data_IF_472690912003
#
_entry.id   IF_472690912003
#
_cell.length_a   1.000
_cell.length_b   1.000
_cell.length_c   1.000
_cell.angle_alpha   90.00
_cell.angle_beta   90.00
_cell.angle_gamma   90.00
#
_symmetry.space_group_name_H-M   'P 1'
#
loop_
_entity.id
_entity.type
_entity.pdbx_description
1 polymer ?
#
# COMPACT_ATOMS: atom_id res chain seq x y z
N UNK A 1 -6.97 -27.48 -4.25
CA UNK A 1 -5.97 -26.30 -3.08
C UNK A 1 -4.78 -26.12 -3.81
N UNK A 2 -4.56 -24.30 -3.71
CA UNK A 2 -3.43 -24.15 -4.41
C UNK A 2 -2.42 -24.62 -3.61
N UNK A 3 -1.31 -25.00 -3.81
CA UNK A 3 0.02 -25.32 -2.98
C UNK A 3 0.71 -23.60 -3.13
N UNK A 4 0.80 -22.94 -2.06
CA UNK A 4 1.97 -21.63 -2.35
C UNK A 4 3.21 -22.14 -1.96
N UNK A 5 3.96 -22.25 -3.15
CA UNK A 5 5.37 -22.52 -2.31
C UNK A 5 6.17 -21.73 -1.79
N UNK A 6 6.81 -21.35 -0.69
CA UNK A 6 7.83 -20.41 0.05
C UNK A 6 9.07 -20.87 -0.45
N UNK A 7 9.84 -19.82 -0.97
CA UNK A 7 11.49 -19.73 -1.38
C UNK A 7 11.92 -18.81 -0.65
N UNK A 8 13.55 -18.91 -0.21
CA UNK A 8 14.27 -18.18 0.34
C UNK A 8 14.85 -17.33 -0.65
N UNK A 9 15.07 -15.47 -1.18
CA UNK A 9 15.73 -15.08 -1.82
C UNK A 9 17.49 -15.20 -1.24
N UNK A 10 18.32 -15.33 -2.03
CA UNK A 10 19.63 -14.63 -1.88
C UNK A 10 19.90 -14.14 -2.77
N UNK A 11 19.31 -12.64 -2.40
CA UNK A 11 20.02 -11.30 -3.35
C UNK A 11 21.39 -10.75 -2.91
N UNK A 12 21.85 -10.55 -3.66
CA UNK A 12 23.40 -9.84 -4.15
C UNK A 12 22.89 -8.29 -3.36
N UNK A 13 24.31 -7.78 -3.38
CA UNK A 13 24.14 -6.69 -2.22
C UNK A 13 23.49 -5.45 -3.30
N UNK A 14 23.54 -5.39 -4.84
CA UNK A 14 23.01 -4.62 -5.54
C UNK A 14 21.41 -4.76 -5.28
N UNK A 15 21.24 -5.87 -6.16
CA UNK A 15 19.79 -6.15 -5.61
C UNK A 15 19.06 -5.73 -4.63
N UNK A 16 19.44 -6.21 -3.02
CA UNK A 16 18.91 -6.00 -1.91
C UNK A 16 18.66 -4.37 -2.09
N UNK A 17 19.48 -3.72 -2.10
CA UNK A 17 19.71 -2.09 -1.95
C UNK A 17 18.56 -1.66 -2.93
N UNK A 18 18.06 -2.35 -4.35
CA UNK A 18 17.31 -1.40 -5.25
C UNK A 18 15.70 -2.34 -4.45
N UNK A 19 15.68 -3.48 -3.93
CA UNK A 19 14.76 -4.04 -2.83
C UNK A 19 14.50 -3.10 -2.04
N UNK A 20 15.42 -2.20 -0.84
CA UNK A 20 14.99 -1.61 0.08
C UNK A 20 14.35 -0.16 -0.34
N UNK A 21 15.31 -0.19 -1.45
CA UNK A 21 14.40 2.00 -2.47
C UNK A 21 13.31 1.43 -2.72
N UNK A 22 12.58 -0.01 -3.54
CA UNK A 22 11.10 -0.04 -3.82
C UNK A 22 10.70 -0.15 -2.70
N UNK A 23 10.69 -0.79 -1.28
CA UNK A 23 9.70 -0.80 -0.37
C UNK A 23 9.71 0.20 0.23
N UNK A 24 10.71 1.15 0.12
CA UNK A 24 10.30 2.68 0.86
C UNK A 24 10.01 3.46 -0.05
N UNK A 25 9.82 3.19 -1.29
CA UNK A 25 8.97 3.83 -1.68
C UNK A 25 7.38 3.39 -2.12
N UNK A 26 7.17 2.36 -1.92
CA UNK A 26 5.85 1.65 -1.77
C UNK A 26 5.44 1.87 -0.19
N UNK A 27 5.91 2.20 0.54
CA UNK A 27 6.07 2.16 2.11
C UNK A 27 5.34 3.80 1.94
N UNK A 28 6.25 5.11 1.67
CA UNK A 28 5.68 6.19 1.52
C UNK A 28 4.02 6.33 0.80
N UNK A 29 4.05 5.77 -0.78
CA UNK A 29 3.01 5.99 -1.25
C UNK A 29 1.62 5.33 -0.46
N UNK A 30 1.85 4.38 0.48
CA UNK A 30 0.82 3.67 0.82
C UNK A 30 0.65 4.59 2.06
N UNK A 31 1.57 4.97 2.70
CA UNK A 31 1.29 6.40 4.16
C UNK A 31 0.51 7.54 3.55
N UNK A 32 1.23 7.91 2.43
CA UNK A 32 0.37 9.35 1.64
C UNK A 32 -1.26 8.86 1.22
N UNK A 33 -0.98 7.91 0.57
CA UNK A 33 -2.67 7.38 0.53
C UNK A 33 -3.72 7.41 1.61
N UNK A 34 -2.88 6.30 2.38
CA UNK A 34 -3.55 6.63 3.79
C UNK A 34 -4.07 8.12 4.37
N UNK A 35 -2.97 8.57 4.45
CA UNK A 35 -3.52 10.44 4.83
C UNK A 35 -4.37 10.85 4.20
N UNK A 36 -3.99 10.80 2.84
CA UNK A 36 -5.32 11.51 1.70
C UNK A 36 -6.78 10.76 2.24
N UNK A 37 -6.42 9.48 2.37
CA UNK A 37 -8.25 8.79 2.33
C UNK A 37 -8.31 8.87 3.50
N UNK A 38 -8.07 9.10 4.97
CA UNK A 38 -8.39 9.72 6.19
C UNK A 38 -8.53 11.25 6.45
N UNK A 39 -7.78 12.57 5.47
CA UNK A 39 -8.14 13.79 5.80
C UNK A 39 -9.46 13.94 4.90
N UNK A 40 -9.65 12.68 3.86
CA UNK A 40 -11.07 12.77 3.04
C UNK A 40 -12.41 12.57 3.57
N UNK A 41 -12.11 11.73 4.58
CA UNK A 41 -12.90 11.28 5.64
C UNK A 41 -13.56 12.34 6.26
N UNK A 42 -12.54 12.78 7.02
CA UNK A 42 -12.52 13.74 8.09
C UNK A 42 -13.13 14.84 7.59
N UNK A 43 -13.28 15.11 5.75
CA UNK A 43 -14.01 16.60 5.40
C UNK A 43 -15.56 15.20 5.14
N UNK A 44 -15.93 14.19 5.37
CA UNK A 44 -16.98 14.08 4.84
C UNK A 44 -17.00 13.94 3.46
N UNK A 45 -15.79 13.52 2.43
CA UNK A 45 -15.67 13.09 1.04
C UNK A 45 -15.68 11.60 1.36
N UNK A 46 -16.02 10.44 0.66
CA UNK A 46 -16.07 9.22 0.31
C UNK A 46 -15.17 9.04 -0.56
N UNK A 47 -13.85 8.87 -0.23
CA UNK A 47 -12.79 8.05 -1.44
C UNK A 47 -13.29 7.08 -1.92
N UNK A 48 -12.58 6.76 -3.05
CA UNK A 48 -13.19 5.92 -3.78
C UNK A 48 -11.71 4.67 -4.21
N UNK A 49 -11.84 3.55 -4.32
CA UNK A 49 -10.76 2.85 -4.74
C UNK A 49 -9.88 3.11 -6.29
N UNK A 50 -10.62 3.84 -7.31
CA UNK A 50 -11.07 3.95 -8.42
C UNK A 50 -10.12 5.63 -7.98
N UNK A 51 -10.69 6.51 -7.50
CA UNK A 51 -10.17 8.06 -7.34
C UNK A 51 -8.67 7.60 -6.88
N UNK A 52 -8.18 7.25 -5.78
CA UNK A 52 -7.22 6.44 -5.55
C UNK A 52 -5.97 6.19 -6.61
N UNK A 53 -6.34 5.48 -7.05
CA UNK A 53 -5.57 5.05 -8.61
C UNK A 53 -5.90 5.51 -9.16
N UNK A 54 -6.20 6.69 -9.65
CA UNK A 54 -5.91 7.50 -10.47
C UNK A 54 -5.33 9.03 -9.78
N UNK A 55 -5.18 8.49 -8.42
CA UNK A 55 -4.57 10.09 -7.51
C UNK A 55 -2.85 9.29 -7.63
N UNK A 56 -2.31 8.07 -8.00
CA UNK A 56 -1.23 7.57 -8.44
C UNK A 56 -0.81 8.43 -9.43
N UNK A 57 -1.19 8.87 -10.23
CA UNK A 57 -1.09 8.73 -11.58
C UNK A 57 -0.14 10.34 -11.17
N UNK A 58 -1.00 11.06 -10.77
CA UNK A 58 -0.45 12.71 -10.44
C UNK A 58 0.77 12.49 -9.00
N UNK A 59 0.38 11.65 -8.22
CA UNK A 59 1.81 11.26 -6.97
C UNK A 59 3.15 11.08 -8.06
N UNK A 60 3.25 10.39 -9.16
CA UNK A 60 4.61 10.34 -9.79
C UNK A 60 4.89 11.70 -10.27
N UNK A 61 4.06 12.74 -10.39
CA UNK A 61 4.65 14.10 -11.05
C UNK A 61 5.29 15.08 -9.73
N UNK A 62 4.89 14.65 -8.53
CA UNK A 62 5.14 14.94 -7.13
C UNK A 62 6.28 14.15 -6.55
N UNK A 63 6.35 12.75 -6.99
CA UNK A 63 7.33 11.95 -6.31
C UNK A 63 7.92 11.02 -7.03
N UNK A 64 9.21 11.67 -8.05
CA UNK A 64 9.60 11.24 -9.44
C UNK A 64 9.93 9.59 -8.92
N UNK A 65 10.10 9.19 -8.11
CA UNK A 65 10.70 7.98 -7.12
C UNK A 65 9.81 6.58 -7.83
N UNK A 66 8.75 7.06 -7.10
CA UNK A 66 7.15 6.13 -8.30
C UNK A 66 7.32 5.67 -9.30
N UNK A 67 8.11 6.53 -10.42
CA UNK A 67 8.38 6.05 -11.74
C UNK A 67 9.46 5.51 -11.99
N UNK A 68 10.20 4.99 -11.24
CA UNK A 68 11.18 3.95 -10.71
C UNK A 68 10.81 2.79 -10.54
N UNK A 69 8.98 2.52 -10.04
CA UNK A 69 8.60 1.04 -9.68
C UNK A 69 7.51 0.69 -10.40
N UNK A 70 7.84 -0.80 -10.85
CA UNK A 70 6.84 -1.08 -11.72
C UNK A 70 5.28 -0.49 -11.51
N UNK A 71 4.48 -0.27 -12.43
CA UNK A 71 3.37 0.17 -12.18
C UNK A 71 1.85 -0.79 -11.55
N UNK A 72 2.73 -2.03 -11.56
CA UNK A 72 1.71 -3.11 -11.51
C UNK A 72 1.70 -3.02 -9.90
N UNK A 73 3.02 -2.69 -8.83
CA UNK A 73 3.19 -2.66 -7.60
C UNK A 73 2.70 -2.03 -7.11
N UNK A 74 2.75 -0.65 -7.60
CA UNK A 74 1.99 0.48 -7.00
C UNK A 74 0.40 0.25 -7.12
N UNK A 75 -0.31 -0.23 -8.03
CA UNK A 75 -1.33 -0.68 -8.22
C UNK A 75 -2.36 -1.84 -6.43
N UNK A 76 -1.11 -2.64 -6.23
CA UNK A 76 -1.33 -3.41 -5.65
C UNK A 76 -1.09 -2.65 -4.20
N UNK A 77 -0.37 -1.43 -3.92
CA UNK A 77 0.15 -1.16 -2.98
C UNK A 77 -1.81 -0.44 -2.61
N UNK A 78 -1.77 0.34 -3.58
CA UNK A 78 -3.50 0.86 -3.10
C UNK A 78 -4.42 -0.53 -3.42
N UNK A 79 -4.74 -1.42 -4.09
CA UNK A 79 -5.47 -2.40 -3.86
C UNK A 79 -5.10 -3.06 -2.43
N UNK A 80 -4.38 -2.93 -2.03
CA UNK A 80 -3.39 -3.46 -0.30
C UNK A 80 -4.73 -2.74 0.49
N UNK A 81 -4.33 -1.23 0.90
CA UNK A 81 -5.35 -0.70 1.29
C UNK A 81 -6.35 -0.52 1.71
N UNK A 82 -7.15 -0.51 0.35
CA UNK A 82 -8.82 -1.04 0.59
C UNK A 82 -9.26 -2.18 0.73
N UNK A 83 -8.19 -3.31 0.39
CA UNK A 83 -8.57 -4.45 0.96
C UNK A 83 -8.53 -4.50 2.58
N UNK A 84 -7.73 -4.33 3.30
CA UNK A 84 -7.72 -3.88 4.48
C UNK A 84 -8.33 -3.06 4.83
N UNK A 85 -8.93 -1.79 4.52
CA UNK A 85 -10.35 -1.18 5.03
C UNK A 85 -11.71 -2.07 5.01
N UNK A 86 -11.78 -2.97 3.95
CA UNK A 86 -12.96 -3.63 3.66
C UNK A 86 -12.87 -4.52 4.70
N UNK A 87 -11.91 -5.35 4.77
CA UNK A 87 -12.12 -6.16 5.94
C UNK A 87 -12.27 -6.33 7.16
N UNK A 88 -11.71 -4.42 7.53
CA UNK A 88 -12.31 -4.00 8.92
C UNK A 88 -13.69 -3.30 8.96
N UNK A 89 -14.33 -3.23 8.06
CA UNK A 89 -15.65 -2.66 7.72
C UNK A 89 -16.12 -4.28 7.80
N UNK A 90 -15.94 -5.02 7.44
CA UNK A 90 -16.73 -6.51 7.33
C UNK A 90 -16.68 -7.17 8.91
N UNK A 91 -15.93 -7.01 9.56
CA UNK A 91 -14.92 -7.07 10.89
C UNK A 91 -16.45 -6.46 11.73
N UNK A 92 -16.56 -5.24 11.46
CA UNK A 92 -17.04 -4.05 12.81
C UNK A 92 -18.62 -4.78 12.42
N UNK A 93 -18.93 -5.98 11.02
CA UNK A 93 -20.16 -5.49 11.17
C UNK A 93 -20.77 -6.72 11.67
N UNK A 94 -19.76 -7.84 11.49
CA UNK A 94 -19.85 -9.12 12.36
C UNK A 94 -20.06 -8.54 14.06
N UNK A 95 -20.05 -7.61 14.58
CA UNK A 95 -19.92 -7.13 15.97
C UNK A 95 -18.72 -6.68 16.53
N UNK A 96 -17.33 -7.14 16.02
CA UNK A 96 -16.18 -7.27 16.97
C UNK A 96 -15.57 -5.41 16.43
N UNK A 97 -14.97 -5.20 18.00
CA UNK A 97 -13.91 -3.84 17.80
C UNK A 97 -13.03 -3.94 16.89
N UNK A 98 -12.78 -2.92 16.44
CA UNK A 98 -12.33 -2.84 15.38
C UNK A 98 -11.08 -1.52 15.64
N UNK A 99 -9.62 -1.52 15.40
CA UNK A 99 -8.76 -0.51 15.02
C UNK A 99 -8.92 0.13 14.13
N UNK A 100 -8.45 1.21 14.10
CA UNK A 100 -8.24 2.12 12.80
C UNK A 100 -6.92 1.77 12.12
N UNK A 101 -6.53 1.94 10.65
CA UNK A 101 -5.09 1.46 10.27
C UNK A 101 -4.13 2.48 10.30
N UNK A 102 -2.79 2.21 10.63
CA UNK A 102 -1.97 2.88 11.16
C UNK A 102 -0.54 3.00 9.95
N UNK A 103 0.04 4.15 10.49
CA UNK A 103 1.11 4.49 9.69
C UNK A 103 2.13 3.56 9.97
N UNK A 104 2.76 2.77 8.77
CA UNK A 104 3.50 1.98 8.46
C UNK A 104 5.21 2.79 8.66
N UNK A 105 5.89 2.37 9.58
CA UNK A 105 7.02 2.19 9.63
C UNK A 105 7.93 1.31 8.66
N UNK A 106 9.38 1.63 8.86
CA UNK A 106 10.46 0.85 7.72
C UNK A 106 10.36 -0.59 8.27
N UNK A 107 10.00 -0.76 9.52
CA UNK A 107 10.16 -2.02 10.19
C UNK A 107 8.70 -3.01 9.81
N UNK A 108 7.85 -2.51 9.68
CA UNK A 108 5.87 -2.86 9.46
C UNK A 108 5.98 -2.64 7.91
N UNK A 109 6.50 -2.61 6.94
CA UNK A 109 6.43 -2.39 5.51
C UNK A 109 7.30 -3.30 4.52
N UNK A 110 7.15 -4.61 4.36
CA UNK A 110 8.27 -5.55 4.38
C UNK A 110 7.98 -6.29 3.08
N UNK A 111 6.50 -5.77 2.40
CA UNK A 111 5.75 -6.77 1.30
C UNK A 111 5.98 -5.90 0.40
N UNK A 112 6.40 -6.34 -1.01
CA UNK A 112 6.06 -6.40 -2.96
C UNK A 112 5.17 -7.10 -3.03
N UNK A 113 3.93 -6.67 -3.67
CA UNK A 113 3.30 -7.47 -4.49
C UNK A 113 3.21 -6.66 -6.17
N UNK A 114 3.14 -8.18 -6.65
CA UNK A 114 2.75 -7.59 -8.17
C UNK A 114 1.46 -8.77 -8.86
#
# INVERSE_FOLDING_TARGET
MFISYKYRAYPDATTEARLNTTLDTCRWLYNKLLKECTTAREAGIAPTMRGMQARIVTLKEENPSLKGVYSRVLQMVNYTLWSNLRALSQTKKRGRTIGKLRFKSTSRYRTLNY
#
